data_IF_189271036048
#
_entry.id   IF_189271036048
#
_cell.length_a   1.000
_cell.length_b   1.000
_cell.length_c   1.000
_cell.angle_alpha   90.00
_cell.angle_beta   90.00
_cell.angle_gamma   90.00
#
_symmetry.space_group_name_H-M   'P 1'
#
loop_
_entity.id
_entity.type
_entity.pdbx_description
1 polymer ?
#
# COMPACT_ATOMS: atom_id res chain seq x y z
N UNK A 1 -11.68 11.28 7.57
CA UNK A 1 -10.49 11.11 7.32
C UNK A 1 -9.65 9.56 6.87
N UNK A 2 -10.39 8.60 7.54
CA UNK A 2 -9.79 7.05 6.92
C UNK A 2 -9.98 6.65 5.68
N UNK A 3 -11.18 7.43 5.65
CA UNK A 3 -11.66 6.45 3.68
C UNK A 3 -10.64 7.18 2.95
N UNK A 4 -10.44 8.26 2.79
CA UNK A 4 -9.90 9.18 1.95
C UNK A 4 -8.25 8.88 2.22
N UNK A 5 -8.26 9.12 3.31
CA UNK A 5 -6.45 8.64 3.17
C UNK A 5 -6.16 6.85 2.70
N UNK A 6 -7.19 6.33 3.01
CA UNK A 6 -6.57 4.50 2.73
C UNK A 6 -7.13 4.33 1.40
N UNK A 7 -7.99 5.17 0.55
CA UNK A 7 -7.83 5.47 -1.00
C UNK A 7 -6.73 5.99 -1.95
N UNK A 8 -6.09 7.02 -1.09
CA UNK A 8 -4.68 7.78 -1.67
C UNK A 8 -4.15 6.66 -1.69
N UNK A 9 -4.02 6.62 -0.45
CA UNK A 9 -2.43 5.29 -0.30
C UNK A 9 -2.59 4.30 -1.32
N UNK A 10 -3.88 3.26 -1.22
CA UNK A 10 -4.10 2.18 -2.63
C UNK A 10 -3.57 2.65 -3.92
N UNK A 11 -4.03 3.85 -4.25
CA UNK A 11 -3.59 4.52 -5.56
C UNK A 11 -2.72 4.97 -5.50
N UNK A 12 -2.16 5.31 -4.63
CA UNK A 12 -0.27 5.62 -4.62
C UNK A 12 0.21 4.51 -5.04
N UNK A 13 0.19 3.81 -4.21
CA UNK A 13 1.20 2.43 -3.84
C UNK A 13 0.89 1.79 -5.48
N UNK A 14 -0.42 1.66 -5.95
CA UNK A 14 -0.68 0.40 -7.67
C UNK A 14 0.27 1.77 -7.91
N UNK A 15 0.23 3.08 -8.37
CA UNK A 15 1.23 3.66 -8.88
C UNK A 15 2.50 3.58 -9.14
N UNK A 16 2.72 3.36 -7.79
CA UNK A 16 4.55 2.70 -7.26
C UNK A 16 4.50 1.54 -8.14
N UNK A 17 3.84 0.67 -8.11
CA UNK A 17 4.05 -0.64 -8.77
C UNK A 17 4.00 -0.54 -10.23
N UNK A 18 3.12 0.25 -10.77
CA UNK A 18 2.86 0.21 -12.35
C UNK A 18 4.08 1.21 -12.62
N UNK A 19 5.18 2.08 -11.84
CA UNK A 19 5.92 3.05 -12.65
C UNK A 19 7.25 2.25 -12.13
N UNK A 20 7.56 0.81 -10.88
CA UNK A 20 8.33 0.17 -11.35
C UNK A 20 8.35 -0.84 -11.76
N UNK A 21 7.55 -1.10 -12.50
CA UNK A 21 7.23 -2.19 -13.78
C UNK A 21 8.08 -3.91 -13.07
N UNK A 22 8.80 -4.47 -14.27
CA UNK A 22 9.61 -5.65 -13.96
C UNK A 22 10.64 -5.50 -12.83
N UNK A 23 10.76 -4.54 -12.08
CA UNK A 23 11.96 -4.33 -11.19
C UNK A 23 11.11 -4.32 -9.67
N UNK A 24 9.85 -4.55 -9.71
CA UNK A 24 8.95 -5.14 -8.50
C UNK A 24 8.83 -6.45 -8.17
N UNK A 25 9.01 -7.03 -9.58
CA UNK A 25 8.93 -8.48 -9.07
C UNK A 25 10.05 -9.20 -8.64
N UNK A 26 11.36 -9.24 -8.56
CA UNK A 26 12.55 -10.02 -8.03
C UNK A 26 11.89 -9.52 -6.40
N UNK A 27 12.40 -10.93 -5.32
CA UNK A 27 12.12 -10.87 -4.27
C UNK A 27 13.34 -11.45 -3.41
N UNK A 28 13.41 -10.03 -2.63
CA UNK A 28 14.44 -9.56 -2.45
C UNK A 28 14.75 -9.07 -0.92
N UNK A 29 13.48 -9.78 -0.04
CA UNK A 29 13.58 -9.40 1.91
C UNK A 29 14.71 -8.91 2.43
N UNK A 30 16.18 -9.62 2.27
CA UNK A 30 17.46 -9.61 2.94
C UNK A 30 17.44 -7.44 2.86
N UNK A 31 17.45 -7.27 1.43
CA UNK A 31 17.33 -5.97 0.88
C UNK A 31 16.63 -4.81 1.68
N UNK A 32 15.73 -5.20 2.54
CA UNK A 32 14.93 -4.73 3.82
C UNK A 32 15.56 -4.21 4.74
N UNK A 33 16.46 -5.56 5.39
CA UNK A 33 17.55 -5.58 6.56
C UNK A 33 18.38 -4.15 6.79
N UNK A 34 18.20 -3.91 7.91
CA UNK A 34 19.53 -3.48 8.21
C UNK A 34 20.90 -4.08 8.06
N UNK A 35 21.84 -3.46 7.56
CA UNK A 35 23.37 -3.59 7.16
C UNK A 35 22.69 -4.76 5.80
N UNK A 36 22.35 -4.66 5.00
CA UNK A 36 22.44 -5.45 3.45
C UNK A 36 23.45 -4.84 3.06
N UNK A 37 24.02 -5.34 2.12
CA UNK A 37 25.30 -4.10 1.03
C UNK A 37 26.03 -4.94 -0.02
N UNK A 38 24.59 -5.51 -0.43
CA UNK A 38 24.68 -6.42 -1.75
C UNK A 38 24.37 -5.29 -3.04
N UNK A 39 24.71 -5.39 -4.03
CA UNK A 39 23.89 -4.61 -5.25
C UNK A 39 22.38 -4.79 -5.27
N UNK A 40 21.70 -4.14 -5.19
CA UNK A 40 20.35 -3.75 -6.17
C UNK A 40 19.82 -4.72 -7.40
N UNK A 41 18.76 -5.40 -7.47
CA UNK A 41 18.66 -5.69 -8.96
C UNK A 41 17.28 -4.28 -9.13
N UNK A 42 18.19 -3.59 -10.19
CA UNK A 42 17.68 -2.55 -10.63
C UNK A 42 17.51 -1.14 -9.46
N UNK A 43 17.02 -0.43 -9.62
CA UNK A 43 16.55 0.53 -8.40
C UNK A 43 16.40 0.37 -7.15
N UNK A 44 17.29 1.00 -6.27
CA UNK A 44 17.65 0.86 -4.61
C UNK A 44 15.86 0.57 -4.12
N UNK A 45 15.19 1.88 -4.16
CA UNK A 45 14.00 1.81 -3.88
C UNK A 45 12.83 0.61 -4.37
N UNK A 46 13.06 0.04 -5.33
CA UNK A 46 12.63 -1.34 -5.68
C UNK A 46 12.30 -2.33 -4.92
N UNK A 47 13.06 -2.37 -4.42
CA UNK A 47 13.19 -3.50 -3.45
C UNK A 47 12.14 -3.50 -1.91
N UNK A 48 11.52 -2.59 -2.06
CA UNK A 48 10.39 -2.12 -0.72
C UNK A 48 8.68 -2.15 -2.10
N UNK A 49 8.86 -2.09 -3.31
CA UNK A 49 7.65 -1.78 -3.87
C UNK A 49 7.15 -2.87 -3.74
N UNK A 50 6.69 -4.45 -3.93
CA UNK A 50 6.00 -5.19 -3.82
C UNK A 50 5.24 -5.54 -2.27
N UNK A 51 6.53 -5.55 -1.32
CA UNK A 51 6.34 -5.82 0.39
C UNK A 51 5.42 -4.12 0.65
N UNK A 52 5.33 -3.48 0.47
CA UNK A 52 4.73 -2.59 1.11
C UNK A 52 3.07 -2.45 0.05
N UNK A 53 3.52 -2.55 -1.33
CA UNK A 53 2.10 -2.44 -1.90
C UNK A 53 1.03 -4.07 -0.59
N UNK A 54 1.80 -5.14 -0.84
CA UNK A 54 1.42 -6.40 -0.39
C UNK A 54 0.72 -5.74 1.00
N UNK A 55 1.56 -5.44 2.13
CA UNK A 55 1.41 -4.78 3.60
C UNK A 55 0.16 -3.75 3.51
N UNK A 56 0.06 -2.89 2.56
CA UNK A 56 -1.01 -1.34 2.81
C UNK A 56 -2.41 -1.94 2.25
N UNK A 57 -2.42 -3.03 1.40
CA UNK A 57 -3.80 -3.07 1.04
C UNK A 57 -4.78 -3.74 2.42
N UNK A 58 -3.89 -3.92 3.24
CA UNK A 58 -4.73 -4.27 4.63
C UNK A 58 -5.77 -2.83 4.97
N UNK A 59 -5.04 -1.96 4.74
CA UNK A 59 -5.70 -0.51 5.39
C UNK A 59 -6.88 0.00 5.08
N UNK A 60 -8.14 -0.77 3.69
CA UNK A 60 -8.18 -0.55 2.93
C UNK A 60 -9.78 -1.20 4.15
N UNK A 61 -9.45 -2.35 5.04
CA UNK A 61 -10.19 -3.51 5.65
C UNK A 61 -9.86 -3.39 7.05
N UNK A 62 -8.58 -2.95 7.67
CA UNK A 62 -8.08 -2.73 9.00
C UNK A 62 -9.28 -1.82 9.93
N UNK A 63 -9.47 -2.20 10.67
CA UNK A 63 -10.61 -1.35 11.63
C UNK A 63 -11.74 -0.66 10.95
N UNK A 64 -12.17 -1.55 10.74
CA UNK A 64 -13.60 -1.39 9.63
C UNK A 64 -13.05 -1.28 8.19
N UNK A 65 -13.89 -1.86 7.45
CA UNK A 65 -14.08 -1.62 5.93
C UNK A 65 -14.08 -0.28 5.60
N UNK A 66 -13.74 0.10 4.10
CA UNK A 66 -14.18 1.56 3.71
C UNK A 66 -15.37 1.86 3.67
N UNK A 67 -16.33 0.20 3.53
CA UNK A 67 -17.38 0.49 2.74
C UNK A 67 -18.38 0.65 4.07
N UNK A 68 -17.66 0.02 5.01
CA UNK A 68 -18.76 0.29 6.18
C UNK A 68 -18.89 1.57 6.78
N UNK A 69 -17.66 2.22 6.77
CA UNK A 69 -17.13 3.52 6.92
C UNK A 69 -18.06 4.83 6.29
N UNK A 70 -18.39 4.32 4.76
CA UNK A 70 -18.75 4.70 3.96
C UNK A 70 -20.00 4.81 4.42
N UNK A 71 -21.23 3.90 5.12
CA UNK A 71 -22.25 3.24 5.67
C UNK A 71 -22.99 4.23 7.10
N UNK A 72 -21.92 4.52 7.60
CA UNK A 72 -21.64 5.34 8.74
C UNK A 72 -22.07 6.57 8.74
N UNK A 73 -21.32 7.24 7.88
CA UNK A 73 -20.82 8.75 7.16
C UNK A 73 -22.51 8.85 6.72
N UNK A 74 -22.92 7.75 5.87
CA UNK A 74 -24.44 8.47 5.30
C UNK A 74 -25.44 8.23 6.01
N UNK A 75 -25.62 7.62 7.06
CA UNK A 75 -26.22 7.50 7.70
C UNK A 75 -26.59 8.59 8.91
N UNK A 76 -25.30 8.96 9.40
CA UNK A 76 -25.19 10.55 10.38
C UNK A 76 -25.17 11.62 9.31
N UNK A 77 -24.82 11.63 8.21
CA UNK A 77 -25.47 12.51 7.28
C UNK A 77 -27.26 13.02 6.95
N UNK A 78 -27.88 11.60 6.88
CA UNK A 78 -29.29 11.43 6.03
C UNK A 78 -30.06 11.28 7.22
N UNK A 79 -29.34 11.23 8.77
CA UNK A 79 -30.51 10.93 9.85
C UNK A 79 -30.94 9.72 9.76
N UNK A 80 -30.32 8.59 9.44
CA UNK A 80 -31.10 7.11 9.51
C UNK A 80 -30.62 6.15 10.73
#
# INVERSE_FOLDING_TARGET
>A
FKIRNSEILQRLLELKAEAVAYYAIPYQIEALRHGWNELPIGAEYANSCTPDYLHFRKVSIYSGSNEIQHNILAKSQLGM
#
